data_IF_475086911832
#
_entry.id   IF_475086911832
#
_cell.length_a   1.000
_cell.length_b   1.000
_cell.length_c   1.000
_cell.angle_alpha   90.00
_cell.angle_beta   90.00
_cell.angle_gamma   90.00
#
_symmetry.space_group_name_H-M   'P 1'
#
loop_
_entity.id
_entity.type
_entity.pdbx_description
1 polymer ?
#
# COMPACT_ATOMS: atom_id res chain seq x y z
N UNK A 1 -17.69 6.53 -28.14
CA UNK A 1 -17.24 5.73 -27.28
C UNK A 1 -16.07 6.05 -26.39
N UNK A 2 -16.74 7.02 -25.16
CA UNK A 2 -16.46 7.51 -24.38
C UNK A 2 -16.07 6.48 -23.12
N UNK A 3 -16.69 5.79 -22.66
CA UNK A 3 -16.52 4.74 -22.15
C UNK A 3 -15.16 3.86 -22.11
N UNK A 4 -14.38 3.79 -23.22
CA UNK A 4 -13.44 3.29 -23.21
C UNK A 4 -11.91 3.89 -22.96
N UNK A 5 -12.35 5.27 -22.99
CA UNK A 5 -11.39 5.93 -22.77
C UNK A 5 -11.08 6.38 -20.53
N UNK A 6 -12.30 6.35 -20.81
CA UNK A 6 -12.12 5.98 -18.69
C UNK A 6 -11.66 4.72 -18.69
N UNK A 7 -11.95 3.85 -19.23
CA UNK A 7 -11.23 2.34 -18.91
C UNK A 7 -9.86 2.05 -18.94
N UNK A 8 -9.75 2.74 -20.25
CA UNK A 8 -8.03 3.01 -20.56
C UNK A 8 -7.58 3.91 -19.55
N UNK A 9 -7.94 4.92 -18.93
CA UNK A 9 -7.27 6.18 -18.51
C UNK A 9 -7.24 5.28 -16.90
N UNK A 10 -8.54 4.74 -16.31
CA UNK A 10 -7.95 3.83 -15.09
C UNK A 10 -7.13 3.09 -15.06
N UNK A 11 -7.21 1.77 -16.29
CA UNK A 11 -6.17 0.60 -16.07
C UNK A 11 -4.77 1.46 -16.15
N UNK A 12 -4.25 2.68 -16.75
CA UNK A 12 -3.19 3.46 -16.84
C UNK A 12 -2.68 3.62 -15.28
N UNK A 13 -3.70 4.34 -14.41
CA UNK A 13 -3.85 4.86 -13.05
C UNK A 13 -3.55 3.63 -12.62
N UNK A 14 -4.00 2.09 -12.63
CA UNK A 14 -3.81 1.04 -11.70
C UNK A 14 -2.25 0.66 -12.00
N UNK A 15 -1.96 0.36 -13.10
CA UNK A 15 -0.30 0.47 -13.55
C UNK A 15 0.31 0.94 -13.04
N UNK A 16 0.09 2.35 -12.78
CA UNK A 16 1.23 3.46 -12.36
C UNK A 16 1.50 3.25 -11.01
N UNK A 17 -0.05 2.83 -9.75
CA UNK A 17 -0.14 2.58 -8.61
C UNK A 17 0.69 1.16 -8.16
N UNK A 18 0.77 -0.16 -9.03
CA UNK A 18 1.48 -1.08 -9.63
C UNK A 18 2.64 -1.33 -9.30
N UNK A 19 3.08 -0.28 -10.14
CA UNK A 19 4.64 0.02 -10.38
C UNK A 19 5.14 1.01 -9.17
N UNK A 20 4.61 1.68 -8.69
CA UNK A 20 4.90 2.53 -7.35
C UNK A 20 4.90 1.60 -6.35
N UNK A 21 3.88 1.17 -6.18
CA UNK A 21 4.04 -0.32 -4.76
C UNK A 21 5.24 -1.01 -4.45
N UNK A 22 5.45 -1.76 -6.20
CA UNK A 22 7.07 -2.61 -6.17
C UNK A 22 8.18 -1.87 -5.57
N UNK A 23 8.15 -0.31 -6.58
CA UNK A 23 9.79 0.28 -5.99
C UNK A 23 9.64 0.40 -4.83
N UNK A 24 8.42 1.23 -4.55
CA UNK A 24 8.31 2.22 -2.94
C UNK A 24 8.34 1.10 -1.65
N UNK A 25 8.45 -0.46 -2.03
CA UNK A 25 8.47 -1.39 -0.89
C UNK A 25 8.81 -1.02 0.23
N UNK A 26 10.16 -0.37 -0.18
CA UNK A 26 11.13 -0.47 1.05
C UNK A 26 10.74 1.08 1.83
N UNK A 27 9.91 2.15 1.01
CA UNK A 27 10.09 3.65 1.60
C UNK A 27 8.46 3.61 2.56
N UNK A 28 7.90 1.91 2.97
CA UNK A 28 6.78 2.20 3.39
C UNK A 28 5.64 3.15 2.44
N UNK A 29 5.12 2.50 1.27
CA UNK A 29 4.10 2.83 0.74
C UNK A 29 2.89 2.75 1.13
N UNK A 30 1.84 3.84 0.86
CA UNK A 30 0.23 3.25 1.04
C UNK A 30 0.07 3.43 0.16
N UNK A 31 -0.53 4.45 -0.38
CA UNK A 31 -1.55 4.67 -1.82
C UNK A 31 -0.68 5.76 -2.71
N UNK A 32 -1.39 6.22 -3.81
CA UNK A 32 -0.79 7.33 -4.84
C UNK A 32 -2.44 7.45 -5.26
N UNK A 33 -1.82 8.98 -5.25
CA UNK A 33 -3.34 9.64 -6.20
C UNK A 33 -2.74 10.28 -7.24
N UNK A 34 -3.71 10.26 -8.32
CA UNK A 34 -3.36 10.82 -9.60
C UNK A 34 -4.36 11.69 -10.26
N UNK A 35 -3.92 13.20 -9.74
CA UNK A 35 -4.79 14.25 -10.56
C UNK A 35 -4.38 14.61 -12.12
N UNK A 36 -5.11 14.54 -13.36
CA UNK A 36 -5.06 15.70 -14.16
C UNK A 36 -5.59 16.45 -13.76
N UNK A 37 -4.61 17.45 -14.15
CA UNK A 37 -4.53 18.70 -14.14
C UNK A 37 -4.09 19.26 -15.46
N UNK A 38 -4.84 20.61 -16.13
CA UNK A 38 -4.45 21.49 -17.59
C UNK A 38 -3.13 20.99 -17.61
N UNK A 39 -2.24 21.43 -16.93
CA UNK A 39 -0.38 21.88 -16.89
C UNK A 39 -0.06 20.06 -17.11
N UNK A 40 -0.63 19.50 -16.76
CA UNK A 40 -0.03 18.16 -16.65
C UNK A 40 -0.76 17.29 -15.58
N UNK A 41 -0.22 16.19 -15.27
CA UNK A 41 -0.54 14.90 -14.36
C UNK A 41 0.06 14.66 -12.96
N UNK A 42 -0.61 15.20 -11.99
CA UNK A 42 -0.11 15.28 -10.68
C UNK A 42 -0.22 14.00 -9.99
N UNK A 43 0.71 13.56 -9.25
CA UNK A 43 0.90 12.65 -9.10
C UNK A 43 1.38 12.71 -7.47
N UNK A 44 0.51 12.30 -6.60
CA UNK A 44 0.65 12.74 -5.27
C UNK A 44 0.96 11.12 -4.31
N UNK A 45 1.95 10.61 -3.98
CA UNK A 45 2.38 9.44 -3.56
C UNK A 45 2.41 9.42 -1.64
N UNK A 46 1.70 8.78 -1.13
CA UNK A 46 1.63 8.41 0.20
C UNK A 46 2.38 7.41 0.74
N UNK A 47 3.33 7.53 1.51
CA UNK A 47 4.28 7.00 2.19
C UNK A 47 4.66 7.21 3.85
N UNK A 48 5.28 6.47 4.71
CA UNK A 48 5.65 6.92 5.87
C UNK A 48 7.15 7.10 6.23
N UNK A 49 8.37 7.19 4.93
CA UNK A 49 9.20 7.84 5.17
C UNK A 49 9.46 8.43 3.49
N UNK A 50 9.31 9.92 3.65
CA UNK A 50 9.49 10.26 2.45
C UNK A 50 10.75 10.16 2.08
N UNK A 51 11.82 10.70 2.96
CA UNK A 51 13.33 10.62 2.60
C UNK A 51 13.55 9.68 1.58
N UNK A 52 12.96 8.31 1.85
CA UNK A 52 13.72 6.88 1.24
C UNK A 52 12.94 7.00 -0.21
N UNK A 53 11.83 8.23 -0.80
CA UNK A 53 11.18 8.23 -2.11
C UNK A 53 11.67 9.61 -2.66
N UNK A 54 12.61 10.51 -2.16
CA UNK A 54 13.36 11.43 -2.85
C UNK A 54 14.71 10.76 -2.69
N UNK A 55 15.21 10.24 -1.87
CA UNK A 55 16.60 10.09 -1.91
C UNK A 55 17.54 10.60 -2.03
N UNK A 56 19.09 10.65 -2.42
CA UNK A 56 19.88 11.48 -2.47
C UNK A 56 19.49 12.44 -3.48
N UNK A 57 19.93 13.87 -3.00
CA UNK A 57 19.52 14.68 -4.06
C UNK A 57 18.34 14.48 -5.04
N UNK A 58 17.15 14.08 -5.10
CA UNK A 58 16.45 13.80 -5.65
C UNK A 58 16.15 12.69 -7.10
N UNK A 59 17.77 11.95 -6.41
CA UNK A 59 17.74 10.82 -7.76
C UNK A 59 16.53 10.08 -7.61
N UNK A 60 16.10 8.98 -7.31
CA UNK A 60 14.57 8.61 -7.19
C UNK A 60 13.85 8.92 -7.85
N UNK A 61 13.28 10.03 -6.90
CA UNK A 61 11.83 10.92 -7.84
C UNK A 61 12.28 11.25 -9.18
N UNK A 62 13.63 11.86 -9.72
CA UNK A 62 14.14 11.97 -11.29
C UNK A 62 14.21 10.32 -11.86
N UNK A 63 14.45 9.44 -11.12
CA UNK A 63 14.33 8.12 -11.99
C UNK A 63 12.73 7.49 -12.23
N UNK A 64 12.34 7.86 -11.00
CA UNK A 64 10.60 7.24 -11.43
C UNK A 64 9.53 8.06 -12.58
N UNK A 65 10.10 9.94 -12.54
CA UNK A 65 10.04 10.70 -13.64
C UNK A 65 10.03 10.41 -14.68
N UNK A 66 10.69 9.89 -15.17
CA UNK A 66 11.71 9.11 -16.15
C UNK A 66 11.06 8.61 -16.84
N UNK A 67 11.08 7.28 -15.95
CA UNK A 67 10.27 6.04 -16.19
C UNK A 67 8.91 6.15 -16.73
N UNK A 68 7.81 7.19 -15.71
CA UNK A 68 6.70 7.57 -16.14
C UNK A 68 6.57 8.07 -17.49
N UNK A 69 6.94 8.58 -17.87
CA UNK A 69 7.40 9.85 -18.99
C UNK A 69 7.45 8.57 -19.91
N UNK A 70 8.58 7.56 -20.17
CA UNK A 70 8.72 6.61 -20.99
C UNK A 70 7.61 5.61 -20.85
N UNK A 71 7.04 5.46 -19.85
CA UNK A 71 6.73 4.15 -20.22
C UNK A 71 4.72 4.14 -20.93
N UNK A 72 4.27 5.17 -19.49
CA UNK A 72 2.81 5.60 -19.85
C UNK A 72 2.34 6.69 -20.58
N UNK A 73 3.98 7.46 -21.24
CA UNK A 73 3.61 8.94 -22.66
C UNK A 73 3.22 10.08 -21.84
N UNK A 74 3.07 10.31 -20.59
CA UNK A 74 2.86 11.26 -19.91
C UNK A 74 3.64 12.89 -20.13
N UNK A 75 2.59 13.82 -19.95
CA UNK A 75 3.48 14.76 -20.59
C UNK A 75 4.34 15.43 -19.52
N UNK A 76 3.76 15.87 -18.44
CA UNK A 76 4.34 16.60 -17.21
C UNK A 76 3.97 15.97 -16.46
N UNK A 77 4.28 14.51 -15.51
CA UNK A 77 4.76 14.23 -14.72
C UNK A 77 5.02 14.51 -13.11
N UNK A 78 4.25 15.51 -12.50
CA UNK A 78 4.54 16.34 -11.45
C UNK A 78 4.45 15.36 -9.98
N UNK A 79 5.70 15.15 -9.41
CA UNK A 79 5.37 13.97 -8.47
C UNK A 79 5.04 14.70 -7.52
N UNK A 80 4.26 14.68 -6.09
CA UNK A 80 4.06 15.06 -4.66
C UNK A 80 4.58 14.22 -3.67
N UNK A 81 4.99 14.27 -2.49
CA UNK A 81 5.13 13.51 -1.44
C UNK A 81 4.09 13.59 -0.35
N UNK A 82 3.49 12.86 0.17
CA UNK A 82 2.72 13.31 1.43
C UNK A 82 2.85 12.45 2.17
N UNK A 83 2.57 12.98 4.15
CA UNK A 83 2.84 11.78 4.50
C UNK A 83 1.70 11.38 5.34
N UNK A 84 2.27 10.01 5.74
CA UNK A 84 0.90 9.35 6.40
C UNK A 84 1.61 9.59 7.66
N UNK A 85 0.09 10.16 8.10
CA UNK A 85 0.17 10.69 10.12
C UNK A 85 0.91 9.89 10.85
N UNK A 86 -0.71 8.58 10.61
CA UNK A 86 -0.62 6.97 11.47
C UNK A 86 -0.50 5.94 10.50
N UNK A 87 0.80 5.57 10.27
CA UNK A 87 1.54 3.83 9.75
C UNK A 87 0.48 3.09 10.15
N UNK A 88 0.18 2.95 11.38
CA UNK A 88 -0.02 1.56 12.02
C UNK A 88 -1.95 1.32 11.95
N UNK A 89 -2.19 2.37 11.23
CA UNK A 89 -3.75 2.51 10.65
C UNK A 89 -3.62 2.43 9.50
N UNK A 90 -2.66 2.44 8.48
CA UNK A 90 -2.34 2.48 6.98
C UNK A 90 -2.36 0.64 7.05
N UNK A 91 -3.76 0.08 5.90
CA UNK A 91 -3.51 -1.14 5.92
C UNK A 91 -2.34 -1.72 4.85
N UNK A 92 -1.75 -0.93 4.02
CA UNK A 92 -1.18 -1.64 3.11
C UNK A 92 0.53 -1.66 3.61
N UNK A 93 0.63 -0.74 4.78
CA UNK A 93 1.87 -0.76 5.39
C UNK A 93 2.18 -1.62 6.30
N UNK A 94 0.78 -2.01 7.10
CA UNK A 94 0.82 -3.21 8.22
C UNK A 94 1.12 -4.40 7.14
N UNK A 95 0.48 -4.41 6.19
CA UNK A 95 0.28 -5.94 5.33
C UNK A 95 1.66 -6.50 4.81
N UNK A 96 2.92 -5.17 4.60
CA UNK A 96 3.89 -5.20 3.94
C UNK A 96 4.97 -5.44 4.97
N UNK A 97 4.90 -4.75 6.13
CA UNK A 97 5.39 -5.02 7.58
C UNK A 97 5.10 -6.37 8.51
N UNK A 98 3.74 -7.16 7.84
CA UNK A 98 3.93 -8.40 7.66
C UNK A 98 4.41 -9.09 7.50
N UNK A 99 4.12 -8.77 6.11
CA UNK A 99 5.27 -9.85 5.00
C UNK A 99 6.54 -10.29 5.52
N UNK A 100 7.15 -8.74 5.47
CA UNK A 100 8.50 -8.25 5.54
C UNK A 100 9.02 -9.25 7.07
N UNK A 101 8.14 -9.02 8.15
CA UNK A 101 8.34 -9.99 9.02
C UNK A 101 8.21 -11.68 9.38
N UNK A 102 7.22 -12.32 8.51
CA UNK A 102 7.18 -13.44 8.06
C UNK A 102 8.70 -14.36 7.40
N UNK A 103 8.96 -13.38 6.12
CA UNK A 103 9.88 -13.58 5.75
C UNK A 103 11.40 -13.58 6.14
N UNK A 104 11.17 -12.41 7.22
CA UNK A 104 12.35 -12.48 8.20
C UNK A 104 12.83 -13.53 9.50
N UNK A 105 11.38 -13.84 10.15
CA UNK A 105 11.65 -14.53 11.43
C UNK A 105 11.31 -15.82 10.87
N UNK A 106 10.63 -16.30 9.66
CA UNK A 106 9.98 -17.85 9.23
C UNK A 106 8.51 -18.15 9.35
N UNK A 107 8.21 -18.71 8.88
CA UNK A 107 6.70 -19.17 8.74
C UNK A 107 6.51 -19.62 10.19
N UNK A 108 7.61 -20.67 10.90
CA UNK A 108 6.81 -21.22 11.74
C UNK A 108 6.57 -20.06 13.13
N UNK A 109 7.13 -18.75 13.40
CA UNK A 109 6.28 -17.87 13.97
C UNK A 109 5.47 -16.98 13.84
N UNK A 110 4.58 -17.40 12.78
CA UNK A 110 3.58 -16.75 12.39
C UNK A 110 2.17 -15.98 13.65
N UNK A 111 1.83 -17.06 14.11
CA UNK A 111 1.29 -16.98 15.40
C UNK A 111 1.27 -15.58 16.39
N UNK A 112 2.64 -15.75 16.95
CA UNK A 112 3.48 -14.74 17.39
C UNK A 112 3.38 -13.18 16.87
N UNK A 113 4.07 -13.20 15.21
CA UNK A 113 3.87 -12.07 14.37
C UNK A 113 2.35 -11.45 14.31
N UNK A 114 1.44 -12.19 13.73
CA UNK A 114 0.46 -12.29 14.35
C UNK A 114 -0.72 -11.31 15.17
N UNK A 115 -0.49 -11.76 16.25
CA UNK A 115 -1.25 -11.50 17.69
C UNK A 115 -0.16 -9.79 18.60
N UNK A 116 0.84 -10.12 17.71
CA UNK A 116 2.10 -8.71 17.97
C UNK A 116 1.35 -7.79 17.15
N UNK A 117 1.33 -8.03 15.62
CA UNK A 117 0.71 -6.96 15.04
C UNK A 117 -0.17 -6.39 14.95
N UNK A 118 -1.71 -7.33 15.37
CA UNK A 118 -2.74 -6.97 15.97
C UNK A 118 -2.60 -6.23 16.96
N UNK A 119 -1.85 -6.48 17.71
CA UNK A 119 -1.75 -5.63 19.04
C UNK A 119 -1.18 -4.23 18.59
N UNK A 120 0.12 -3.93 18.36
CA UNK A 120 0.52 -2.95 17.41
C UNK A 120 -1.03 -1.98 17.40
N UNK A 121 -1.44 -2.34 16.41
CA UNK A 121 -2.73 -2.08 15.51
C UNK A 121 -3.73 -1.19 16.10
N UNK A 122 -4.22 -2.13 17.16
CA UNK A 122 -4.81 -1.48 18.09
C UNK A 122 -4.59 -0.78 19.23
N UNK A 123 -3.50 -0.97 19.79
CA UNK A 123 -2.89 0.41 20.59
C UNK A 123 -2.80 1.68 19.40
N UNK A 124 -2.28 1.48 18.38
CA UNK A 124 -2.29 3.19 17.86
C UNK A 124 -4.18 3.69 17.32
N UNK A 125 -4.97 3.43 17.97
CA UNK A 125 -6.47 3.67 18.69
C UNK A 125 -7.60 3.12 17.40
N UNK A 126 -6.78 1.80 16.63
CA UNK A 126 -8.14 0.94 15.95
C UNK A 126 -8.91 0.76 16.20
N UNK A 127 -10.26 0.75 16.17
CA UNK A 127 -11.63 0.23 16.80
C UNK A 127 -11.66 -1.28 16.92
N UNK A 128 -11.13 -1.94 15.41
CA UNK A 128 -11.05 -3.19 15.37
C UNK A 128 -10.29 -3.85 14.23
N UNK A 129 -9.36 -4.76 14.35
CA UNK A 129 -8.69 -5.08 13.18
C UNK A 129 -8.56 -6.82 12.74
N UNK A 130 -8.73 -7.33 11.94
CA UNK A 130 -8.39 -8.57 11.53
C UNK A 130 -7.48 -8.74 10.58
N UNK A 131 -6.58 -10.00 10.65
CA UNK A 131 -5.32 -10.18 10.02
C UNK A 131 -5.63 -12.01 9.49
N UNK A 132 -5.69 -12.23 8.11
CA UNK A 132 -6.05 -13.15 7.55
C UNK A 132 -4.67 -13.92 7.27
N UNK A 133 -3.54 -15.13 7.57
CA UNK A 133 -2.95 -15.44 7.29
C UNK A 133 -3.25 -16.46 6.40
N UNK A 134 -3.28 -16.98 5.05
CA UNK A 134 -3.23 -17.77 3.76
C UNK A 134 -1.89 -18.35 3.51
N UNK A 135 -1.71 -19.66 3.37
CA UNK A 135 -1.26 -20.61 2.88
C UNK A 135 -0.65 -21.93 3.32
N UNK A 136 0.54 -22.39 3.07
CA UNK A 136 1.04 -23.55 3.41
C UNK A 136 1.79 -23.13 4.52
N UNK A 137 1.25 -22.92 5.85
CA UNK A 137 2.07 -22.61 6.99
C UNK A 137 1.16 -23.52 8.44
N UNK A 138 2.04 -23.76 8.97
CA UNK A 138 3.17 -24.32 9.39
C UNK A 138 3.66 -25.42 8.28
N UNK A 139 2.83 -26.29 7.98
CA UNK A 139 2.52 -27.29 7.42
C UNK A 139 2.31 -27.57 5.87
N UNK A 140 2.81 -28.44 5.00
CA UNK A 140 2.83 -28.63 4.05
C UNK A 140 1.33 -28.64 3.44
N UNK A 141 0.22 -28.66 4.11
CA UNK A 141 -1.29 -28.50 3.61
C UNK A 141 -1.63 -26.83 3.80
N UNK A 142 -2.50 -26.03 2.90
CA UNK A 142 -2.84 -24.80 3.00
C UNK A 142 -3.65 -24.63 3.77
N UNK A 143 -3.83 -23.64 4.98
CA UNK A 143 -4.61 -23.22 6.03
C UNK A 143 -4.81 -22.18 5.83
N UNK A 144 -5.91 -21.29 6.38
CA UNK A 144 -6.22 -19.87 6.78
C UNK A 144 -6.18 -19.62 7.94
N UNK A 145 -5.40 -18.94 8.67
CA UNK A 145 -5.16 -18.09 10.00
C UNK A 145 -5.65 -17.38 10.11
N UNK A 146 -7.01 -17.18 11.03
CA UNK A 146 -7.51 -15.36 11.12
C UNK A 146 -7.01 -15.38 12.95
N UNK A 147 -6.77 -14.40 13.08
CA UNK A 147 -6.23 -13.31 13.81
C UNK A 147 -7.31 -11.90 13.69
N UNK A 148 -8.17 -11.95 15.28
CA UNK A 148 -9.24 -10.69 15.50
C UNK A 148 -9.09 -9.89 16.90
N UNK A 149 -9.17 -8.73 16.74
CA UNK A 149 -9.33 -8.24 18.06
C UNK A 149 -10.25 -6.80 17.76
N UNK A 150 -11.02 -6.42 18.57
CA UNK A 150 -11.90 -5.28 18.73
C UNK A 150 -13.45 -5.72 17.65
N UNK A 151 -13.75 -4.54 17.43
CA UNK A 151 -15.16 -4.09 17.09
C UNK A 151 -14.36 -4.26 15.36
N UNK A 152 -15.59 -5.09 14.33
CA UNK A 152 -15.38 -5.02 13.08
C UNK A 152 -16.49 -5.18 12.28
N UNK A 153 -17.14 -4.08 11.41
CA UNK A 153 -18.35 -4.47 10.53
C UNK A 153 -18.24 -4.80 10.01
N UNK A 154 -18.59 -6.32 9.00
CA UNK A 154 -18.39 -6.68 7.61
C UNK A 154 -19.57 -6.67 6.81
N UNK A 155 -20.80 -6.13 7.28
CA UNK A 155 -21.60 -6.15 6.25
C UNK A 155 -22.25 -4.51 6.34
N UNK A 156 -23.00 -4.12 5.20
CA UNK A 156 -23.40 -2.77 5.05
C UNK A 156 -22.36 -1.49 4.32
N UNK A 157 -23.16 -0.72 3.69
CA UNK A 157 -22.04 0.37 3.25
C UNK A 157 -20.70 0.79 3.61
N UNK A 158 -21.03 0.86 5.16
CA UNK A 158 -19.62 1.69 5.72
C UNK A 158 -18.79 0.74 5.95
N UNK A 159 -18.45 -1.04 5.88
CA UNK A 159 -17.89 -2.00 5.53
C UNK A 159 -17.40 -1.89 4.06
N UNK A 160 -17.84 -1.04 3.33
CA UNK A 160 -17.37 -0.69 1.51
C UNK A 160 -16.53 0.48 1.71
N UNK A 161 -17.13 1.45 2.46
CA UNK A 161 -16.46 3.15 2.02
C UNK A 161 -15.24 3.27 3.14
N UNK A 162 -15.29 2.63 4.53
CA UNK A 162 -15.02 3.01 6.18
C UNK A 162 -13.91 1.87 6.38
N UNK A 163 -13.67 1.19 5.70
CA UNK A 163 -13.01 -0.41 6.41
C UNK A 163 -11.63 -0.66 5.44
#
# INVERSE_FOLDING_TARGET
>A
MIERKFVNQKIKEFQIQEYMAKVLAKAGYSHTEIHNTPLGEKITIFTTRPGLVVGKAGENVKKITAYLKKRFKLENPQIEIGDVQNPLLDVQYVADRLAYNLERFGAKRFKSIGYKMLQEVMNSGAVGAEIVLAGRIPSARARAWRFSAGYLKKCGDVAVSKI
#
